data_IF_499782086482
#
_entry.id   IF_499782086482
#
_cell.length_a   1.000
_cell.length_b   1.000
_cell.length_c   1.000
_cell.angle_alpha   90.00
_cell.angle_beta   90.00
_cell.angle_gamma   90.00
#
_symmetry.space_group_name_H-M   'P 1'
#
loop_
_entity.id
_entity.type
_entity.pdbx_description
1 polymer ?
#
# COMPACT_ATOMS: atom_id res chain seq x y z
N UNK A 1 32.31 -64.00 -5.64
CA UNK A 1 31.67 -63.08 -6.52
C UNK A 1 31.89 -61.30 -6.98
N UNK A 2 32.27 -61.69 -8.28
CA UNK A 2 32.68 -60.24 -8.93
C UNK A 2 31.86 -59.53 -9.69
N UNK A 3 31.60 -58.38 -8.86
CA UNK A 3 30.80 -57.29 -9.18
C UNK A 3 31.58 -56.32 -10.69
N UNK A 4 30.58 -56.41 -11.66
CA UNK A 4 30.70 -55.90 -13.23
C UNK A 4 30.97 -54.39 -13.03
N UNK A 5 31.99 -53.15 -13.71
CA UNK A 5 32.55 -52.30 -13.34
C UNK A 5 31.39 -51.36 -14.34
N UNK A 6 30.87 -52.02 -14.97
CA UNK A 6 29.51 -51.15 -16.03
C UNK A 6 28.61 -50.51 -14.83
N UNK A 7 27.98 -51.51 -13.72
CA UNK A 7 27.02 -50.99 -13.47
C UNK A 7 27.44 -49.92 -11.82
N UNK A 8 28.62 -49.57 -12.07
CA UNK A 8 28.89 -48.39 -11.37
C UNK A 8 29.25 -47.46 -12.11
N UNK A 9 29.35 -47.28 -12.97
CA UNK A 9 29.39 -45.97 -13.43
C UNK A 9 28.06 -45.29 -13.89
N UNK A 10 26.79 -46.26 -13.89
CA UNK A 10 25.72 -45.71 -13.99
C UNK A 10 25.04 -45.02 -12.94
N UNK A 11 25.51 -45.62 -12.08
CA UNK A 11 25.49 -45.01 -10.64
C UNK A 11 25.87 -43.78 -9.82
N UNK A 12 26.90 -43.47 -10.05
CA UNK A 12 27.65 -42.39 -10.06
C UNK A 12 27.16 -41.07 -10.76
N UNK A 13 26.65 -41.24 -12.45
CA UNK A 13 26.29 -40.38 -12.69
C UNK A 13 25.06 -39.60 -12.58
N UNK A 14 24.58 -40.44 -12.54
CA UNK A 14 22.66 -40.26 -11.63
C UNK A 14 22.76 -39.25 -10.44
N UNK A 15 23.67 -39.74 -9.44
CA UNK A 15 23.88 -38.69 -8.48
C UNK A 15 24.89 -37.42 -8.23
N UNK A 16 25.40 -37.26 -9.82
CA UNK A 16 25.76 -35.98 -10.03
C UNK A 16 25.21 -35.00 -10.08
N UNK A 17 24.16 -35.45 -11.19
CA UNK A 17 22.92 -34.46 -11.83
C UNK A 17 21.93 -34.38 -10.84
N UNK A 18 22.03 -34.98 -10.00
CA UNK A 18 20.70 -34.52 -8.90
C UNK A 18 21.68 -33.57 -7.81
N UNK A 19 23.02 -33.63 -7.77
CA UNK A 19 23.94 -32.58 -7.21
C UNK A 19 23.80 -31.15 -8.00
N UNK A 20 23.69 -30.95 -8.61
CA UNK A 20 23.84 -30.08 -9.93
C UNK A 20 22.73 -29.06 -9.87
N UNK A 21 21.30 -29.80 -9.65
CA UNK A 21 20.04 -29.05 -9.58
C UNK A 21 20.10 -28.39 -8.35
N UNK A 22 20.40 -29.39 -7.36
CA UNK A 22 20.84 -29.17 -6.06
C UNK A 22 21.34 -27.65 -5.61
N UNK A 23 22.13 -27.37 -6.24
CA UNK A 23 22.58 -26.06 -6.19
C UNK A 23 22.24 -24.65 -6.80
N UNK A 24 21.55 -24.73 -7.43
CA UNK A 24 20.40 -23.72 -8.62
C UNK A 24 19.44 -23.21 -7.46
N UNK A 25 19.08 -24.10 -6.41
CA UNK A 25 17.90 -23.81 -5.55
C UNK A 25 18.51 -23.73 -4.40
N UNK A 26 19.65 -23.55 -4.30
CA UNK A 26 20.11 -22.45 -2.99
C UNK A 26 20.92 -20.98 -3.33
N UNK A 27 19.37 -20.08 -3.50
CA UNK A 27 19.42 -19.19 -2.73
C UNK A 27 17.90 -19.45 -2.45
N UNK A 28 18.17 -19.47 -1.01
CA UNK A 28 17.21 -19.15 -0.14
C UNK A 28 16.77 -17.27 -0.03
N UNK A 29 16.02 -17.20 -1.49
CA UNK A 29 16.02 -15.84 -1.37
C UNK A 29 14.54 -15.38 -0.54
N UNK A 30 14.34 -16.09 0.49
CA UNK A 30 13.00 -15.66 1.39
C UNK A 30 13.21 -14.40 1.75
N UNK A 31 14.65 -13.69 1.50
CA UNK A 31 14.51 -12.73 2.00
C UNK A 31 15.54 -11.90 0.27
N UNK A 32 14.62 -10.82 -0.07
CA UNK A 32 14.95 -10.09 -0.92
C UNK A 32 16.67 -9.13 -0.44
N UNK A 33 17.22 -9.33 -1.12
CA UNK A 33 18.43 -8.36 -1.18
C UNK A 33 18.21 -6.95 -1.22
N UNK A 34 19.03 -6.00 -0.56
CA UNK A 34 18.70 -4.70 -0.92
C UNK A 34 18.99 -3.34 -2.15
N UNK A 35 19.49 -4.17 -2.85
CA UNK A 35 20.05 -3.91 -4.10
C UNK A 35 18.86 -4.11 -5.09
N UNK A 36 18.44 -5.36 -5.18
CA UNK A 36 17.17 -5.91 -5.71
C UNK A 36 15.67 -5.15 -4.95
N UNK A 37 15.60 -4.75 -3.83
CA UNK A 37 14.39 -4.27 -2.87
C UNK A 37 14.59 -2.71 -3.82
N UNK A 38 15.57 -2.35 -3.92
CA UNK A 38 15.81 -0.92 -4.35
C UNK A 38 15.41 -0.71 -6.13
N UNK A 39 15.69 -2.00 -6.77
CA UNK A 39 15.59 -2.08 -7.84
C UNK A 39 14.26 -2.47 -7.94
N UNK A 40 13.54 -2.52 -7.43
CA UNK A 40 12.31 -2.83 -7.74
C UNK A 40 11.38 -1.51 -6.78
N UNK A 41 11.40 -0.86 -6.73
CA UNK A 41 10.83 0.19 -5.47
C UNK A 41 11.15 0.92 -6.51
N UNK A 42 12.51 1.29 -7.68
CA UNK A 42 12.42 2.18 -8.57
C UNK A 42 11.86 1.79 -9.92
N UNK A 43 11.33 0.35 -10.12
CA UNK A 43 10.77 -0.30 -11.34
C UNK A 43 9.43 0.22 -11.10
N UNK A 44 8.83 -0.42 -9.93
CA UNK A 44 7.05 -0.56 -9.54
C UNK A 44 6.86 0.24 -8.53
N UNK A 45 5.55 1.24 -8.67
CA UNK A 45 5.57 2.17 -7.46
C UNK A 45 4.93 1.01 -6.15
N UNK A 46 5.02 1.75 -4.93
CA UNK A 46 5.50 1.03 -3.50
C UNK A 46 3.45 0.32 -3.70
N UNK A 47 2.63 0.78 -3.98
CA UNK A 47 1.29 0.45 -4.13
C UNK A 47 0.81 -1.44 -5.00
N UNK A 48 2.10 -1.01 -5.97
CA UNK A 48 2.62 -2.25 -6.70
C UNK A 48 2.53 -2.93 -6.08
N UNK A 49 3.76 -3.08 -5.43
CA UNK A 49 4.40 -3.69 -4.60
C UNK A 49 3.77 -4.04 -3.19
N UNK A 50 3.00 -3.40 -2.93
CA UNK A 50 2.53 -4.10 -1.54
C UNK A 50 1.20 -4.94 -2.25
N UNK A 51 0.50 -4.59 -3.58
CA UNK A 51 -0.04 -5.90 -3.93
C UNK A 51 -0.28 -6.68 -4.37
N UNK A 52 1.70 -6.99 -5.04
CA UNK A 52 1.74 -8.02 -5.11
C UNK A 52 2.52 -9.05 -3.87
N UNK A 53 2.46 -7.98 -2.77
CA UNK A 53 2.99 -9.36 -1.78
C UNK A 53 1.96 -9.44 -0.96
N UNK A 54 0.83 -9.14 -0.84
CA UNK A 54 -0.82 -9.37 -0.89
C UNK A 54 -1.17 -10.57 -1.67
N UNK A 55 -0.94 -10.59 -3.05
CA UNK A 55 -1.55 -11.50 -3.53
C UNK A 55 -0.83 -12.67 -3.83
N UNK A 56 0.92 -12.37 -3.68
CA UNK A 56 1.54 -13.88 -4.07
C UNK A 56 1.69 -14.75 -2.56
N UNK A 57 1.23 -14.41 -1.53
CA UNK A 57 1.85 -15.22 -0.36
C UNK A 57 0.89 -15.31 1.19
N UNK A 58 -1.12 -15.03 0.75
CA UNK A 58 -2.02 -15.66 1.22
C UNK A 58 -2.67 -16.49 0.54
N UNK A 59 -2.46 -17.76 1.34
CA UNK A 59 -3.72 -18.54 0.86
C UNK A 59 -4.77 -18.02 1.79
N UNK A 60 -6.46 -18.36 1.35
CA UNK A 60 -7.09 -18.19 1.89
C UNK A 60 -8.18 -19.26 1.47
N UNK A 61 -8.26 -20.67 2.11
CA UNK A 61 -8.82 -21.75 2.55
C UNK A 61 -9.50 -22.26 3.36
N UNK A 62 -10.10 -21.10 3.76
CA UNK A 62 -11.65 -21.01 5.07
C UNK A 62 -12.61 -20.09 4.72
N UNK A 63 -13.79 -20.78 4.63
CA UNK A 63 -14.91 -20.03 5.05
C UNK A 63 -15.41 -19.09 5.74
N UNK A 64 -14.31 -18.32 6.64
CA UNK A 64 -14.23 -17.27 7.19
C UNK A 64 -14.41 -15.90 6.53
N UNK A 65 -15.38 -15.15 6.32
CA UNK A 65 -15.09 -13.79 6.09
C UNK A 65 -14.12 -12.57 6.29
N UNK A 66 -12.81 -13.16 6.63
CA UNK A 66 -12.29 -12.17 6.78
C UNK A 66 -10.83 -11.78 5.38
N UNK A 67 -11.36 -10.89 4.54
CA UNK A 67 -10.74 -10.10 3.63
C UNK A 67 -9.49 -9.41 4.42
N UNK A 68 -8.17 -9.99 3.99
CA UNK A 68 -7.19 -9.44 5.10
C UNK A 68 -6.85 -8.24 4.84
N UNK A 69 -7.64 -7.68 3.76
CA UNK A 69 -7.64 -6.04 3.15
C UNK A 69 -9.31 -5.63 3.21
N UNK A 70 -9.43 -4.07 4.30
CA UNK A 70 -10.25 -3.62 3.62
C UNK A 70 -10.74 -3.01 2.89
N UNK A 71 -12.37 -2.79 2.09
CA UNK A 71 -12.91 -2.14 0.82
C UNK A 71 -13.67 -1.54 0.99
N UNK A 72 -13.63 -1.04 0.25
CA UNK A 72 -14.60 -0.05 -0.04
C UNK A 72 -16.20 -0.54 -1.06
N UNK A 73 -17.27 -0.43 -0.77
CA UNK A 73 -18.37 -1.24 -1.47
C UNK A 73 -19.35 -0.09 -2.22
N UNK A 74 -19.07 0.89 -1.88
CA UNK A 74 -19.44 1.73 -2.62
C UNK A 74 -18.51 3.30 -3.43
N UNK A 75 -18.66 4.14 -3.67
CA UNK A 75 -18.25 5.19 -4.54
C UNK A 75 -17.82 6.24 -3.22
N UNK A 76 -16.59 5.66 -2.86
CA UNK A 76 -15.69 7.00 -1.95
C UNK A 76 -16.55 8.46 -1.95
N UNK A 77 -17.51 8.93 -0.76
CA UNK A 77 -17.41 10.54 -1.19
C UNK A 77 -16.21 11.71 -0.15
N UNK A 78 -15.61 12.45 -0.39
CA UNK A 78 -14.74 13.16 -0.24
C UNK A 78 -15.43 14.53 0.15
N UNK A 79 -14.97 14.87 1.48
CA UNK A 79 -15.01 16.25 2.10
C UNK A 79 -13.89 16.86 2.02
N UNK A 80 -13.23 17.93 1.57
CA UNK A 80 -12.15 18.78 2.01
C UNK A 80 -12.42 19.52 3.31
N UNK A 81 -11.44 19.43 4.40
CA UNK A 81 -11.41 19.51 5.88
C UNK A 81 -10.16 21.04 6.07
N UNK A 82 -10.35 21.76 7.01
CA UNK A 82 -9.14 22.69 7.40
C UNK A 82 -8.79 23.34 6.60
N UNK A 83 -7.64 23.63 5.95
CA UNK A 83 -6.96 24.62 5.31
C UNK A 83 -7.43 24.10 3.62
N UNK A 84 -8.27 25.25 3.22
CA UNK A 84 -8.98 24.80 1.91
C UNK A 84 -8.94 25.60 1.17
N UNK A 85 -7.28 25.87 0.73
CA UNK A 85 -6.82 27.00 0.13
C UNK A 85 -6.61 25.84 -1.73
N UNK A 86 -6.82 26.76 -2.86
CA UNK A 86 -6.84 26.35 -4.12
C UNK A 86 -6.12 24.94 -4.42
N UNK A 87 -4.54 24.96 -3.55
CA UNK A 87 -3.41 24.10 -3.77
C UNK A 87 -3.99 22.66 -3.35
N UNK A 88 -4.24 23.11 -2.11
CA UNK A 88 -5.15 21.52 -1.67
C UNK A 88 -6.27 21.32 -2.63
N UNK A 89 -7.11 21.89 -2.41
CA UNK A 89 -8.73 21.58 -3.39
C UNK A 89 -7.50 20.86 -4.79
N UNK A 90 -6.76 21.49 -5.77
CA UNK A 90 -6.62 20.97 -6.45
C UNK A 90 -5.55 19.86 -6.35
N UNK A 91 -4.89 19.47 -5.56
CA UNK A 91 -4.36 18.00 -5.25
C UNK A 91 -4.80 16.98 -5.05
N UNK A 92 -6.61 17.26 -4.72
CA UNK A 92 -7.61 16.40 -4.14
C UNK A 92 -8.01 15.77 -4.71
N UNK A 93 -8.53 17.18 -6.71
CA UNK A 93 -8.97 16.91 -7.64
C UNK A 93 -8.23 16.13 -8.34
N UNK A 94 -6.61 16.32 -8.46
CA UNK A 94 -5.84 15.33 -9.14
C UNK A 94 -5.60 13.82 -8.74
N UNK A 95 -5.27 13.78 -7.22
CA UNK A 95 -5.27 12.61 -7.33
C UNK A 95 -6.99 11.58 -7.36
N UNK A 96 -7.91 12.05 -7.34
CA UNK A 96 -9.22 11.55 -7.58
C UNK A 96 -8.70 11.31 -9.13
N UNK A 97 -8.89 12.31 -9.99
CA UNK A 97 -8.32 11.98 -11.50
C UNK A 97 -7.56 11.16 -12.01
N UNK A 98 -6.34 10.98 -11.03
CA UNK A 98 -5.85 9.74 -11.03
C UNK A 98 -6.78 8.35 -10.86
N UNK A 99 -6.65 8.28 -9.84
CA UNK A 99 -7.74 7.26 -9.29
C UNK A 99 -8.96 6.91 -10.80
N UNK A 100 -9.74 7.69 -10.61
CA UNK A 100 -10.79 7.71 -12.12
C UNK A 100 -10.75 7.47 -13.06
N UNK A 101 -9.32 7.57 -13.40
CA UNK A 101 -8.69 7.31 -14.92
C UNK A 101 -8.31 5.40 -14.88
N UNK A 102 -7.82 5.05 -13.73
CA UNK A 102 -7.97 3.89 -13.66
C UNK A 102 -9.08 2.95 -14.38
N UNK A 103 -10.08 3.57 -14.02
CA UNK A 103 -11.50 2.83 -14.60
C UNK A 103 -11.94 1.57 -14.04
N UNK A 104 -11.77 1.66 -12.58
CA UNK A 104 -12.29 0.88 -11.29
C UNK A 104 -13.77 0.74 -11.20
N UNK A 105 -14.41 -0.27 -10.77
CA UNK A 105 -15.71 -0.18 -10.69
C UNK A 105 -16.12 0.95 -9.44
N UNK A 106 -15.20 1.30 -8.47
CA UNK A 106 -15.80 2.45 -7.75
C UNK A 106 -14.94 3.60 -8.01
N UNK A 107 -15.28 4.80 -8.11
CA UNK A 107 -14.95 5.78 -7.77
C UNK A 107 -15.50 6.94 -7.14
N UNK A 108 -14.21 7.72 -7.10
CA UNK A 108 -14.26 8.96 -6.09
C UNK A 108 -15.22 10.54 -6.01
N UNK A 109 -15.80 10.51 -5.53
CA UNK A 109 -16.70 11.98 -6.25
C UNK A 109 -16.48 12.57 -4.60
N UNK A 110 -16.41 13.95 -5.14
CA UNK A 110 -16.84 15.11 -3.93
C UNK A 110 -18.23 14.51 -3.32
N UNK A 111 -18.70 14.66 -2.07
CA UNK A 111 -19.26 14.81 -1.28
C UNK A 111 -20.50 16.31 -1.59
N UNK A 112 -21.70 16.23 -1.95
CA UNK A 112 -22.85 16.98 -2.42
C UNK A 112 -23.21 17.58 -1.05
N UNK A 113 -23.82 19.02 -0.69
CA UNK A 113 -24.47 19.51 -0.24
C UNK A 113 -25.80 18.88 0.15
N UNK A 114 -25.52 18.18 1.99
CA UNK A 114 -26.42 17.67 2.92
C UNK A 114 -25.97 16.15 2.52
N UNK A 115 -25.27 15.45 1.61
CA UNK A 115 -24.50 14.14 2.00
C UNK A 115 -23.61 14.19 2.80
N UNK A 116 -23.47 13.05 3.31
CA UNK A 116 -22.19 12.66 4.95
C UNK A 116 -21.28 12.16 3.94
N UNK A 117 -20.04 12.72 3.74
CA UNK A 117 -18.81 12.05 3.40
C UNK A 117 -18.41 10.72 3.57
N UNK A 118 -17.92 10.00 3.36
CA UNK A 118 -17.49 8.68 3.84
C UNK A 118 -15.75 8.85 3.86
N UNK A 119 -15.46 10.00 3.35
CA UNK A 119 -13.61 10.35 3.21
C UNK A 119 -13.53 11.32 3.60
N UNK A 120 -12.84 11.72 4.58
CA UNK A 120 -13.04 13.20 5.29
C UNK A 120 -11.39 13.78 5.01
N UNK A 121 -10.97 14.58 4.43
CA UNK A 121 -9.23 15.03 4.28
C UNK A 121 -9.19 16.04 4.64
N UNK A 122 -8.48 16.50 6.06
CA UNK A 122 -7.77 17.69 6.77
C UNK A 122 -7.03 17.88 6.23
N UNK A 123 -6.81 18.86 5.98
CA UNK A 123 -4.89 19.78 5.30
C UNK A 123 -5.48 20.86 6.63
N UNK A 124 -3.70 20.70 7.28
CA UNK A 124 -3.50 21.33 8.71
C UNK A 124 -2.46 21.54 9.04
N UNK A 125 -1.91 22.35 10.34
CA UNK A 125 -0.34 21.67 10.72
C UNK A 125 -0.36 20.36 11.67
N UNK A 126 0.87 19.73 11.73
CA UNK A 126 0.66 18.60 12.52
C UNK A 126 -0.23 18.10 13.88
N UNK A 127 0.15 19.67 14.49
CA UNK A 127 -0.80 19.09 15.82
C UNK A 127 -2.53 19.04 15.60
N UNK A 128 -3.03 20.11 14.66
CA UNK A 128 -4.13 19.94 14.23
C UNK A 128 -4.69 18.66 13.79
N UNK A 129 -3.55 18.46 12.63
CA UNK A 129 -3.98 17.11 12.16
C UNK A 129 -4.01 16.02 13.06
N UNK A 130 -3.12 16.06 13.80
CA UNK A 130 -3.53 14.79 15.08
C UNK A 130 -4.13 14.45 15.86
N UNK A 131 -4.97 15.58 16.45
CA UNK A 131 -6.36 15.94 16.70
C UNK A 131 -7.71 15.67 16.13
N UNK A 132 -7.38 15.79 15.00
CA UNK A 132 -8.50 15.71 14.10
C UNK A 132 -8.71 14.31 13.54
N UNK A 133 -7.48 13.26 13.65
CA UNK A 133 -7.41 12.02 12.89
C UNK A 133 -7.59 11.20 14.57
N UNK A 134 -7.46 11.88 15.46
CA UNK A 134 -7.27 11.41 16.98
C UNK A 134 -6.08 10.52 17.54
N UNK A 135 -4.88 11.15 17.22
CA UNK A 135 -4.10 10.89 17.54
C UNK A 135 -3.65 12.23 18.66
N UNK A 136 -2.39 11.45 19.85
CA UNK A 136 -2.38 12.09 20.51
C UNK A 136 -0.85 12.82 20.38
N UNK A 137 -0.41 12.34 19.58
CA UNK A 137 1.32 12.95 19.93
C UNK A 137 1.72 12.13 18.21
N UNK A 138 1.85 12.56 17.19
CA UNK A 138 2.76 12.10 15.93
C UNK A 138 4.11 12.00 16.35
N UNK A 139 5.13 12.72 16.94
CA UNK A 139 6.31 13.23 17.20
C UNK A 139 6.56 11.75 17.81
N UNK A 140 5.91 11.02 19.10
CA UNK A 140 5.76 10.04 19.56
C UNK A 140 5.41 8.57 19.53
N UNK A 141 5.26 8.73 17.84
CA UNK A 141 4.86 7.54 16.99
C UNK A 141 6.04 7.50 16.13
N UNK A 142 6.94 8.43 16.43
CA UNK A 142 8.34 8.29 15.14
C UNK A 142 8.33 9.47 14.12
N UNK A 143 6.81 9.61 13.86
CA UNK A 143 6.63 10.86 12.45
C UNK A 143 7.39 12.00 12.66
N UNK A 144 7.98 12.31 11.34
CA UNK A 144 8.53 13.88 11.19
C UNK A 144 7.82 14.91 11.20
N UNK A 145 7.26 15.89 12.20
CA UNK A 145 6.29 16.58 11.96
C UNK A 145 6.76 18.27 11.66
N UNK A 146 8.36 17.92 11.16
CA UNK A 146 8.88 18.93 10.15
C UNK A 146 8.64 19.04 8.86
N UNK A 147 8.17 17.79 8.41
CA UNK A 147 8.30 17.63 7.24
C UNK A 147 6.60 17.61 6.43
N UNK A 148 6.11 17.63 5.13
CA UNK A 148 4.99 16.94 5.32
C UNK A 148 5.02 15.73 4.99
N UNK A 149 3.41 15.50 5.05
CA UNK A 149 2.87 13.79 6.16
C UNK A 149 1.74 13.81 5.30
N UNK A 150 1.32 12.73 5.36
CA UNK A 150 0.01 12.01 5.43
C UNK A 150 -0.41 11.26 6.42
N UNK A 151 -1.50 11.14 6.78
CA UNK A 151 -2.05 10.00 7.65
C UNK A 151 -3.67 9.80 7.19
N UNK A 152 -4.20 8.43 6.63
CA UNK A 152 -5.12 7.75 6.70
C UNK A 152 -5.79 7.00 8.01
N UNK A 153 -6.52 7.00 8.16
CA UNK A 153 -7.20 6.56 9.97
C UNK A 153 -9.02 5.92 8.90
N UNK A 154 -8.66 4.41 8.41
CA UNK A 154 -9.96 3.98 8.10
C UNK A 154 -10.85 4.06 9.57
N UNK A 155 -12.38 3.66 9.56
CA UNK A 155 -13.18 2.99 10.22
C UNK A 155 -13.65 2.11 9.70
N UNK A 156 -14.17 0.46 10.69
CA UNK A 156 -14.30 -0.05 9.47
C UNK A 156 -15.56 -1.51 10.13
N UNK A 157 -15.88 -2.12 9.22
CA UNK A 157 -16.99 -2.67 9.95
C UNK A 157 -16.92 -4.09 9.24
N UNK A 158 -16.66 -5.60 9.86
CA UNK A 158 -17.01 -6.89 8.83
C UNK A 158 -15.98 -6.25 7.65
N UNK A 159 -14.55 -6.08 8.10
CA UNK A 159 -13.76 -5.90 6.78
C UNK A 159 -14.16 -4.91 5.49
N UNK A 160 -15.41 -3.67 5.85
CA UNK A 160 -15.65 -3.17 4.91
C UNK A 160 -15.39 -1.72 5.56
N UNK A 161 -14.48 -0.83 4.65
CA UNK A 161 -14.35 0.72 5.12
C UNK A 161 -15.62 1.80 4.71
N UNK A 162 -16.27 2.29 5.89
CA UNK A 162 -17.47 2.91 6.26
C UNK A 162 -17.05 4.08 5.81
N UNK A 163 -16.38 4.44 6.88
CA UNK A 163 -15.33 5.72 7.11
C UNK A 163 -14.10 6.03 6.98
N UNK A 164 -13.61 7.26 6.19
CA UNK A 164 -11.58 7.17 6.20
C UNK A 164 -11.64 8.62 6.99
N UNK A 165 -10.76 8.82 7.83
CA UNK A 165 -10.59 10.16 7.93
C UNK A 165 -8.80 10.16 7.68
N UNK A 166 -8.52 11.00 6.83
CA UNK A 166 -7.34 11.59 6.24
C UNK A 166 -7.07 12.94 7.16
N UNK A 167 -5.50 13.04 7.56
CA UNK A 167 -4.79 14.05 8.12
C UNK A 167 -3.52 14.47 7.07
N UNK A 168 -3.39 15.43 6.60
CA UNK A 168 -2.34 16.22 5.63
C UNK A 168 -1.92 17.25 6.52
N UNK A 169 -0.16 17.30 6.26
CA UNK A 169 0.56 18.66 7.11
C UNK A 169 1.47 18.53 5.36
N UNK A 170 1.14 19.76 4.64
CA UNK A 170 1.68 20.00 2.95
C UNK A 170 2.87 21.05 3.49
N UNK A 171 3.38 21.22 4.85
CA UNK A 171 4.58 21.80 5.21
C UNK A 171 5.13 21.98 3.96
N UNK A 172 5.41 22.84 3.05
CA UNK A 172 6.66 23.49 2.18
C UNK A 172 6.81 22.64 1.05
N UNK A 173 5.86 22.29 0.47
CA UNK A 173 5.90 21.24 -0.55
C UNK A 173 5.09 21.93 -1.68
N UNK A 174 4.80 21.61 -3.12
CA UNK A 174 4.47 22.23 -4.03
C UNK A 174 3.09 21.30 -4.56
N UNK A 175 2.02 21.92 -5.29
CA UNK A 175 1.01 21.45 -5.21
C UNK A 175 1.07 19.60 -6.10
N UNK A 176 2.20 19.53 -6.70
CA UNK A 176 2.26 18.39 -7.16
C UNK A 176 2.28 17.13 -6.15
N UNK A 177 3.34 17.88 -5.40
CA UNK A 177 3.99 16.47 -3.99
C UNK A 177 2.77 16.42 -3.35
N UNK A 178 1.76 17.47 -2.89
CA UNK A 178 0.65 17.50 -2.08
C UNK A 178 -0.34 16.20 -2.92
N UNK A 179 -0.41 16.61 -4.35
CA UNK A 179 -1.26 15.39 -5.47
C UNK A 179 -0.73 14.33 -4.26
N UNK A 180 0.70 14.08 -4.64
CA UNK A 180 1.27 12.21 -4.34
C UNK A 180 0.53 12.06 -3.24
N UNK A 181 0.86 12.94 -2.13
CA UNK A 181 0.97 12.40 -0.65
C UNK A 181 -0.72 11.91 -0.69
N UNK A 182 -1.65 13.08 -0.92
CA UNK A 182 -3.23 12.67 -0.74
C UNK A 182 -3.52 11.72 -1.87
N UNK A 183 -2.74 11.02 -2.72
CA UNK A 183 -3.08 9.81 -3.83
C UNK A 183 -2.33 8.77 -2.69
N UNK A 184 -1.18 8.52 -1.95
CA UNK A 184 -1.08 7.50 -1.08
C UNK A 184 -2.13 7.13 0.09
N UNK A 185 -2.84 8.56 0.24
CA UNK A 185 -3.45 8.07 1.67
C UNK A 185 -5.11 8.25 1.21
N UNK A 186 -5.52 8.45 -0.18
CA UNK A 186 -6.49 7.72 -0.66
C UNK A 186 -6.63 6.15 -0.61
N UNK A 187 -5.50 5.43 -1.34
CA UNK A 187 -5.22 3.98 -1.86
C UNK A 187 -5.05 3.30 -0.77
#
# INVERSE_FOLDING_TARGET
MKTNPIFNAFVVCTIVFLGAFAGACRHDRSHMDAEALAALKQKYDTATLNYFYETVFHEDFSSGKIDNVSKWTSNPKIAILGDTDSININAVKGAMSIINALGLTLQCDFAKEGETPSMEIYFGKAGDVASYIGLKDLSSMGIDTNSAFGFGRPEMSDGVITKCLIGINPLGIPEKAREKIVLEEIV
#
